data_IF_349389864900
#
_entry.id   IF_349389864900
#
_cell.length_a   1.000
_cell.length_b   1.000
_cell.length_c   1.000
_cell.angle_alpha   90.00
_cell.angle_beta   90.00
_cell.angle_gamma   90.00
#
_symmetry.space_group_name_H-M   'P 1'
#
loop_
_entity.id
_entity.type
_entity.pdbx_description
1 polymer ?
#
# COMPACT_ATOMS: atom_id res chain seq x y z
N UNK A 1 15.14 -10.91 -12.84
CA UNK A 1 13.94 -10.67 -12.17
C UNK A 1 13.24 -10.30 -13.47
N UNK A 2 11.95 -10.77 -13.37
CA UNK A 2 10.88 -10.19 -14.52
C UNK A 2 10.18 -8.93 -13.78
N UNK A 3 9.96 -8.16 -14.79
CA UNK A 3 9.40 -6.65 -13.99
C UNK A 3 8.31 -6.63 -13.45
N UNK A 4 7.28 -7.74 -14.01
CA UNK A 4 6.40 -7.90 -12.94
C UNK A 4 6.60 -8.38 -11.40
N UNK A 5 7.65 -8.76 -11.45
CA UNK A 5 8.02 -9.69 -10.32
C UNK A 5 8.76 -8.20 -9.19
N UNK A 6 9.28 -7.08 -9.97
CA UNK A 6 10.15 -6.45 -8.97
C UNK A 6 8.97 -5.24 -8.86
N UNK A 7 8.13 -4.76 -9.63
CA UNK A 7 6.77 -4.01 -8.96
C UNK A 7 6.16 -4.33 -8.03
N UNK A 8 5.81 -5.93 -7.82
CA UNK A 8 5.13 -6.63 -6.66
C UNK A 8 6.35 -6.33 -5.51
N UNK A 9 7.28 -6.30 -5.92
CA UNK A 9 8.20 -6.43 -4.21
C UNK A 9 7.94 -4.94 -3.74
N UNK A 10 8.45 -3.95 -5.30
CA UNK A 10 8.05 -2.36 -4.80
C UNK A 10 6.80 -2.18 -3.94
N UNK A 11 5.39 -2.25 -4.33
CA UNK A 11 4.14 -2.61 -3.99
C UNK A 11 4.38 -3.29 -2.49
N UNK A 12 4.70 -4.12 -2.01
CA UNK A 12 4.75 -5.10 -1.39
C UNK A 12 5.89 -4.17 0.07
N UNK A 13 6.77 -3.77 0.09
CA UNK A 13 7.87 -2.93 0.77
C UNK A 13 6.75 -1.72 1.09
N UNK A 14 5.92 -0.89 -0.28
CA UNK A 14 5.35 0.45 0.25
C UNK A 14 4.02 0.02 1.13
N UNK A 15 3.43 -0.92 0.57
CA UNK A 15 2.22 -1.58 1.61
C UNK A 15 2.69 -1.88 2.88
N UNK A 16 3.89 -2.72 3.39
CA UNK A 16 4.23 -2.71 4.93
C UNK A 16 4.48 -0.86 5.18
N UNK A 17 4.86 -0.45 4.54
CA UNK A 17 5.13 1.08 5.15
C UNK A 17 3.97 1.67 5.28
N UNK A 18 3.28 1.72 4.57
CA UNK A 18 1.70 2.42 4.53
C UNK A 18 0.67 1.78 5.44
N UNK A 19 1.01 0.15 5.63
CA UNK A 19 0.63 -0.71 7.10
C UNK A 19 0.39 -0.38 8.33
N UNK A 20 1.84 0.15 8.53
CA UNK A 20 2.20 0.66 9.59
C UNK A 20 1.65 2.26 10.24
N UNK A 21 1.75 3.03 8.88
CA UNK A 21 1.53 4.07 8.52
C UNK A 21 -0.14 4.76 9.10
N UNK A 22 -1.02 3.13 8.73
CA UNK A 22 -2.36 3.37 8.85
C UNK A 22 -2.64 3.60 10.17
N UNK A 23 -2.07 2.85 10.93
CA UNK A 23 -2.82 2.82 12.48
C UNK A 23 -2.64 4.19 12.95
N UNK A 24 -1.96 5.18 12.70
CA UNK A 24 -1.71 6.90 13.11
C UNK A 24 -3.31 7.78 12.50
N UNK A 25 -3.68 6.95 11.51
CA UNK A 25 -4.95 7.53 10.40
C UNK A 25 -5.87 7.22 11.14
N UNK A 26 -6.34 5.61 11.63
CA UNK A 26 -7.05 5.58 12.93
C UNK A 26 -7.30 6.13 14.06
N UNK A 27 -6.15 6.53 14.56
CA UNK A 27 -5.82 6.70 16.21
C UNK A 27 -6.43 8.14 15.76
N UNK A 28 -6.47 9.07 14.44
CA UNK A 28 -6.81 10.09 14.88
C UNK A 28 -8.38 10.34 15.04
N UNK A 29 -8.99 9.44 15.33
CA UNK A 29 -10.53 9.74 16.66
C UNK A 29 -11.23 10.04 15.91
N UNK A 30 -11.45 9.62 14.69
CA UNK A 30 -12.71 9.52 13.82
C UNK A 30 -14.29 9.07 14.05
N UNK A 31 -14.04 8.53 15.27
CA UNK A 31 -15.21 7.83 15.61
C UNK A 31 -15.34 6.39 14.39
N UNK A 32 -16.96 5.90 14.46
CA UNK A 32 -17.14 5.16 13.59
C UNK A 32 -16.55 5.31 12.00
N UNK A 33 -16.12 6.27 11.44
CA UNK A 33 -15.42 7.02 10.42
C UNK A 33 -13.92 6.42 10.15
N UNK A 34 -13.64 5.99 11.41
CA UNK A 34 -11.98 5.74 11.53
C UNK A 34 -11.69 4.55 10.72
N UNK A 35 -12.34 3.49 10.38
CA UNK A 35 -12.29 2.40 9.62
C UNK A 35 -12.32 3.23 8.01
N UNK A 36 -13.19 4.05 7.40
CA UNK A 36 -13.25 4.35 6.43
C UNK A 36 -11.98 5.20 5.84
N UNK A 37 -11.63 6.19 7.00
CA UNK A 37 -10.76 6.85 6.63
C UNK A 37 -9.40 6.06 6.07
N UNK A 38 -8.70 4.92 6.99
CA UNK A 38 -8.02 4.07 7.05
C UNK A 38 -8.26 3.67 5.60
N UNK A 39 -9.11 2.70 5.03
CA UNK A 39 -9.16 2.56 3.67
C UNK A 39 -9.27 3.30 2.69
N UNK A 40 -9.62 4.84 3.06
CA UNK A 40 -9.08 5.97 2.05
C UNK A 40 -7.84 6.09 1.72
N UNK A 41 -6.90 6.29 2.83
CA UNK A 41 -5.66 6.29 3.34
C UNK A 41 -4.80 5.20 2.28
N UNK A 42 -5.00 4.11 2.29
CA UNK A 42 -4.73 2.46 1.66
C UNK A 42 -4.81 3.18 0.27
N UNK A 43 -5.90 3.28 -0.26
CA UNK A 43 -6.34 3.25 -1.84
C UNK A 43 -5.95 4.69 -2.47
N UNK A 44 -4.83 6.29 -1.08
CA UNK A 44 -4.55 7.09 -1.91
C UNK A 44 -2.98 6.46 -2.09
N UNK A 45 -3.00 5.73 -0.80
CA UNK A 45 -1.15 5.64 -0.81
C UNK A 45 -0.84 4.14 -1.71
N UNK A 46 -2.15 3.77 -2.37
CA UNK A 46 -1.98 2.26 -3.52
C UNK A 46 -1.77 3.06 -4.79
N UNK A 47 -2.34 3.74 -4.72
CA UNK A 47 -2.30 4.98 -6.37
C UNK A 47 -1.33 5.85 -6.19
N UNK A 48 -0.44 6.66 -5.50
CA UNK A 48 0.86 7.24 -5.34
C UNK A 48 1.78 6.22 -5.42
N UNK A 49 2.16 4.63 -4.93
CA UNK A 49 2.81 3.67 -5.33
C UNK A 49 3.23 3.70 -6.82
N UNK A 50 1.53 3.20 -7.16
CA UNK A 50 1.62 2.63 -8.88
C UNK A 50 2.21 3.96 -9.35
N UNK A 51 1.97 4.90 -9.14
CA UNK A 51 2.68 6.16 -9.88
C UNK A 51 4.06 6.44 -10.05
N UNK A 52 4.36 5.80 -8.63
CA UNK A 52 5.79 6.06 -8.39
C UNK A 52 6.48 5.11 -9.21
N UNK A 53 6.10 3.41 -9.29
CA UNK A 53 6.21 2.54 -9.82
C UNK A 53 6.40 2.69 -11.30
N UNK A 54 5.69 3.50 -12.20
CA UNK A 54 5.53 3.39 -13.36
C UNK A 54 6.69 5.16 -13.76
N UNK A 55 7.13 5.51 -13.03
CA UNK A 55 8.01 6.83 -12.67
C UNK A 55 9.38 5.89 -12.58
N UNK A 56 9.65 5.03 -11.61
CA UNK A 56 10.86 4.36 -12.08
C UNK A 56 11.02 3.38 -12.86
N UNK A 57 10.02 2.86 -13.07
CA UNK A 57 10.42 1.31 -13.82
C UNK A 57 10.12 1.69 -15.39
N UNK A 58 9.74 2.85 -15.49
CA UNK A 58 9.28 3.62 -17.26
C UNK A 58 7.55 3.27 -17.83
N UNK A 59 7.55 4.54 -17.71
CA UNK A 59 5.86 4.93 -18.38
C UNK A 59 5.50 3.64 -19.36
N UNK A 60 6.12 3.51 -20.47
CA UNK A 60 5.93 2.68 -21.21
C UNK A 60 5.67 1.20 -21.03
N UNK A 61 6.80 0.35 -19.86
CA UNK A 61 6.55 -1.02 -19.83
C UNK A 61 5.48 -0.97 -18.60
N UNK A 62 5.55 -0.08 -17.63
CA UNK A 62 4.89 -0.37 -16.17
C UNK A 62 3.78 1.00 -16.12
N UNK A 63 3.05 1.03 -17.34
CA UNK A 63 1.70 2.23 -16.81
C UNK A 63 0.43 1.76 -16.05
N UNK A 64 -0.50 2.58 -15.40
CA UNK A 64 -1.58 2.26 -14.93
C UNK A 64 -2.09 1.04 -14.90
N UNK A 65 -2.54 0.19 -16.06
CA UNK A 65 -3.30 -1.15 -16.35
C UNK A 65 -1.95 -1.78 -15.24
N UNK A 66 -0.81 -1.85 -15.88
CA UNK A 66 0.37 -2.85 -15.54
C UNK A 66 0.36 -2.98 -14.17
N UNK A 67 0.57 -2.06 -13.95
CA UNK A 67 0.94 -2.09 -11.68
C UNK A 67 -0.44 -2.32 -11.30
N UNK A 68 -1.08 -2.18 -11.76
CA UNK A 68 -2.56 -2.56 -11.11
C UNK A 68 -2.59 -4.18 -11.37
N UNK A 69 -2.27 -5.28 -12.38
CA UNK A 69 -2.27 -6.17 -12.09
C UNK A 69 -1.11 -6.92 -11.49
N UNK A 70 -0.36 -6.38 -11.42
CA UNK A 70 0.77 -6.93 -10.40
C UNK A 70 1.40 -6.18 -9.28
N UNK A 71 1.14 -5.34 -8.65
CA UNK A 71 0.82 -4.34 -7.98
C UNK A 71 -0.19 -3.98 -6.23
N UNK A 72 -1.33 -4.52 -7.13
CA UNK A 72 -2.70 -4.18 -6.06
C UNK A 72 -2.44 -5.14 -4.82
N UNK A 73 -2.10 -6.37 -5.74
CA UNK A 73 -2.47 -7.85 -4.69
C UNK A 73 -1.76 -7.89 -3.71
N UNK A 74 -0.20 -7.38 -3.53
CA UNK A 74 0.77 -7.64 -2.96
C UNK A 74 0.90 -6.59 -1.93
N UNK A 75 0.31 -4.76 -2.98
CA UNK A 75 0.37 -3.99 -1.30
C UNK A 75 -0.76 -4.09 -0.48
N UNK A 76 -1.82 -4.89 -0.97
CA UNK A 76 -3.18 -5.02 -0.30
C UNK A 76 -2.47 -5.22 1.07
N UNK A 77 -2.57 -7.20 0.55
CA UNK A 77 -2.39 -7.85 1.73
C UNK A 77 -0.90 -7.59 2.69
N UNK A 78 -0.14 -6.80 2.02
CA UNK A 78 1.36 -6.79 2.92
C UNK A 78 0.69 -5.39 4.09
N UNK A 79 -0.25 -4.59 3.49
CA UNK A 79 -0.62 -3.64 4.18
C UNK A 79 -1.38 -3.48 5.04
N UNK A 80 -2.49 -4.87 5.02
CA UNK A 80 -3.20 -5.49 5.75
C UNK A 80 -2.44 -5.96 7.36
N UNK A 81 -1.85 -6.95 7.13
CA UNK A 81 -0.88 -7.87 7.89
C UNK A 81 -0.07 -6.43 8.69
N UNK A 82 0.76 -5.52 8.47
CA UNK A 82 1.06 -4.94 8.73
C UNK A 82 -0.07 -3.67 9.45
N UNK A 83 -1.05 -3.44 8.99
CA UNK A 83 -1.85 -2.80 9.93
C UNK A 83 -2.50 -3.43 11.13
N UNK A 84 -2.64 -5.07 11.06
CA UNK A 84 -3.04 -5.39 11.87
C UNK A 84 -2.08 -5.86 12.71
N UNK A 85 -0.97 -6.27 12.35
CA UNK A 85 0.10 -6.20 13.47
C UNK A 85 0.98 -5.29 14.36
N UNK A 86 0.45 -3.76 13.84
CA UNK A 86 0.39 -2.20 14.36
C UNK A 86 -0.75 -2.23 15.45
N UNK A 87 -1.89 -2.45 14.99
CA UNK A 87 -2.97 -1.82 15.59
C UNK A 87 -3.14 -3.12 17.02
N UNK A 88 -2.70 -4.23 16.84
CA UNK A 88 -1.99 -4.99 17.78
C UNK A 88 -0.89 -5.20 18.97
N UNK A 89 -0.26 -3.96 18.67
CA UNK A 89 1.18 -3.64 19.51
C UNK A 89 1.98 -4.39 19.14
N UNK A 90 2.20 -5.43 18.22
CA UNK A 90 3.60 -5.89 18.12
C UNK A 90 4.82 -5.03 18.12
N UNK A 91 4.44 -3.65 17.26
CA UNK A 91 5.80 -2.99 16.80
C UNK A 91 5.67 -1.52 18.63
N UNK A 92 5.64 -2.43 19.93
CA UNK A 92 5.06 -0.88 20.76
C UNK A 92 5.17 -1.75 21.71
#
# INVERSE_FOLDING_TARGET
MKLDAKVSIFHAIFGAAFGYLTNYVYMFGLGMFSGVASFVFMLITLVITGNLASMIFGRESMNQKEWMGSGVVPFFFIWLVFWIMTYNGVFY
#
